data_IF_216598469979
#
_entry.id   IF_216598469979
#
_cell.length_a   1.000
_cell.length_b   1.000
_cell.length_c   1.000
_cell.angle_alpha   90.00
_cell.angle_beta   90.00
_cell.angle_gamma   90.00
#
_symmetry.space_group_name_H-M   'P 1'
#
loop_
_entity.id
_entity.type
_entity.pdbx_description
1 polymer ?
#
# COMPACT_ATOMS: atom_id res chain seq x y z
N UNK A 1 -7.84 -6.68 17.84
CA UNK A 1 -7.14 -6.38 17.49
C UNK A 1 -5.97 -6.37 18.47
N UNK A 2 -6.64 -5.55 19.61
CA UNK A 2 -4.82 -5.73 21.16
C UNK A 2 -4.40 -7.26 21.23
N UNK A 3 -5.58 -8.31 21.53
CA UNK A 3 -5.07 -9.23 21.97
C UNK A 3 -4.04 -10.13 20.56
N UNK A 4 -4.67 -10.38 19.26
CA UNK A 4 -3.65 -10.72 18.12
C UNK A 4 -2.12 -9.95 18.04
N UNK A 5 -2.04 -8.43 18.68
CA UNK A 5 -1.33 -7.79 18.43
C UNK A 5 -0.16 -8.17 19.40
N UNK A 6 -1.08 -8.24 20.49
CA UNK A 6 0.12 -9.32 22.39
C UNK A 6 0.73 -10.67 22.24
N UNK A 7 -0.39 -10.92 20.94
CA UNK A 7 -0.10 -12.57 20.79
C UNK A 7 0.87 -13.04 19.81
N UNK A 8 1.33 -11.61 19.04
CA UNK A 8 2.36 -11.45 17.45
C UNK A 8 1.93 -12.70 16.51
N UNK A 9 0.09 -12.80 16.83
CA UNK A 9 -0.19 -13.33 15.65
C UNK A 9 -0.61 -12.81 14.16
N UNK A 10 -0.02 -12.42 13.68
CA UNK A 10 -0.05 -11.51 12.03
C UNK A 10 -0.50 -11.78 11.52
N UNK A 11 -1.41 -13.17 11.39
CA UNK A 11 -2.14 -13.35 10.40
C UNK A 11 -3.56 -13.45 11.28
N UNK A 12 -3.73 -13.44 11.89
CA UNK A 12 -4.87 -13.02 12.85
C UNK A 12 -5.06 -11.35 12.71
N UNK A 13 -3.70 -10.89 12.92
CA UNK A 13 -4.08 -9.17 12.66
C UNK A 13 -4.60 -9.01 11.20
N UNK A 14 -3.71 -9.97 10.06
CA UNK A 14 -4.09 -9.68 8.58
C UNK A 14 -5.55 -9.53 8.38
N UNK A 15 -6.63 -10.82 8.96
CA UNK A 15 -7.38 -11.15 8.52
C UNK A 15 -8.46 -9.87 9.72
N UNK A 16 -8.26 -9.09 10.79
CA UNK A 16 -9.19 -8.56 11.59
C UNK A 16 -9.06 -7.26 10.61
N UNK A 17 -7.84 -6.90 10.48
CA UNK A 17 -7.93 -5.62 9.04
C UNK A 17 -8.42 -6.07 8.10
N UNK A 18 -8.34 -7.10 7.09
CA UNK A 18 -8.99 -7.51 6.10
C UNK A 18 -10.61 -7.05 6.70
N UNK A 19 -10.55 -7.07 7.52
CA UNK A 19 -12.64 -6.92 8.20
C UNK A 19 -12.88 -5.50 8.88
N UNK A 20 -11.54 -4.61 8.54
CA UNK A 20 -12.20 -3.03 9.13
C UNK A 20 -11.62 -3.24 10.06
N UNK A 21 -10.64 -3.76 10.84
CA UNK A 21 -10.74 -3.48 12.45
C UNK A 21 -9.38 -2.07 11.73
N UNK A 22 -9.62 -1.34 13.20
CA UNK A 22 -8.72 -0.05 12.83
C UNK A 22 -7.57 0.00 14.03
N UNK A 23 -6.57 0.45 13.44
CA UNK A 23 -5.48 0.30 13.86
C UNK A 23 -5.29 1.59 14.69
N UNK A 24 -5.59 2.67 15.08
CA UNK A 24 -5.31 3.24 16.22
C UNK A 24 -6.41 3.33 17.80
N UNK A 25 -6.14 1.89 17.93
CA UNK A 25 -7.29 1.72 18.91
C UNK A 25 -5.90 1.12 20.25
N UNK A 26 -6.31 1.37 21.33
CA UNK A 26 -5.38 1.32 22.83
C UNK A 26 -5.95 0.61 23.53
N UNK A 27 -4.94 -0.01 23.97
CA UNK A 27 -5.70 -1.16 25.22
C UNK A 27 -6.33 -0.45 26.23
N UNK A 28 -6.59 -1.09 27.29
CA UNK A 28 -7.06 -0.49 28.47
C UNK A 28 -6.46 0.18 29.70
N UNK A 29 -5.25 0.12 29.49
CA UNK A 29 -3.94 1.20 29.71
C UNK A 29 -3.43 2.25 29.31
N UNK A 30 -4.23 2.50 28.11
CA UNK A 30 -3.96 3.24 26.99
C UNK A 30 -3.22 3.61 25.72
N UNK A 31 -2.16 1.98 26.13
CA UNK A 31 -1.08 2.14 24.95
C UNK A 31 -1.56 1.55 23.43
N UNK A 32 -0.63 2.12 22.78
CA UNK A 32 -0.70 1.45 21.41
C UNK A 32 -0.99 0.23 20.57
N UNK A 33 -1.40 -0.05 19.35
CA UNK A 33 -1.24 -1.47 19.49
C UNK A 33 0.69 -1.04 18.90
N UNK A 34 1.23 -0.59 18.22
CA UNK A 34 2.70 -0.82 18.52
C UNK A 34 3.87 -0.82 19.51
N UNK A 35 3.47 -0.27 20.90
CA UNK A 35 3.67 -0.15 22.11
C UNK A 35 3.13 -1.55 22.98
N UNK A 36 2.09 -2.74 22.31
CA UNK A 36 1.94 -4.16 22.85
C UNK A 36 2.54 -4.93 22.15
N UNK A 37 3.57 -4.66 21.53
CA UNK A 37 4.86 -5.91 20.75
C UNK A 37 6.25 -4.85 20.81
N UNK A 38 6.72 -5.64 20.62
CA UNK A 38 8.26 -5.82 20.58
C UNK A 38 9.01 -6.42 19.48
N UNK A 39 8.12 -7.42 19.19
CA UNK A 39 8.32 -8.34 18.02
C UNK A 39 8.66 -7.15 16.22
N UNK A 40 9.75 -7.37 16.07
CA UNK A 40 9.81 -6.49 14.92
C UNK A 40 8.84 -6.67 13.61
N UNK A 41 8.62 -8.23 13.21
CA UNK A 41 7.94 -8.35 11.79
C UNK A 41 6.25 -7.93 12.35
N UNK A 42 5.65 -8.08 13.42
CA UNK A 42 4.66 -7.32 14.06
C UNK A 42 4.57 -6.42 13.94
N UNK A 43 5.59 -5.05 14.04
CA UNK A 43 6.03 -3.73 14.01
C UNK A 43 5.77 -3.04 12.72
N UNK A 44 6.54 -4.38 11.69
CA UNK A 44 6.60 -3.69 10.32
C UNK A 44 5.57 -4.03 9.72
N UNK A 45 4.60 -5.09 10.25
CA UNK A 45 3.37 -5.44 9.40
C UNK A 45 2.54 -4.11 10.11
N UNK A 46 2.28 -3.43 11.37
CA UNK A 46 1.76 -2.53 11.69
C UNK A 46 1.89 -1.24 10.86
N UNK A 47 3.10 -0.91 11.12
CA UNK A 47 3.43 0.36 10.42
C UNK A 47 2.98 0.36 8.47
N UNK A 48 3.17 -0.97 8.18
CA UNK A 48 2.65 -1.02 6.92
C UNK A 48 1.04 -0.98 6.66
N UNK A 49 0.25 -1.22 6.84
CA UNK A 49 -1.05 -0.96 7.51
C UNK A 49 -1.61 -0.15 8.05
N UNK A 50 -0.72 0.79 8.79
CA UNK A 50 -0.60 2.53 8.56
C UNK A 50 -0.46 3.31 7.57
N UNK A 51 0.74 2.93 6.63
CA UNK A 51 0.63 3.43 5.19
C UNK A 51 -0.72 3.25 4.42
N UNK A 52 -0.83 2.36 4.51
CA UNK A 52 -2.19 1.82 3.64
C UNK A 52 -3.62 2.58 3.92
N UNK A 53 -3.83 2.31 5.21
CA UNK A 53 -4.91 3.52 6.02
C UNK A 53 -4.77 5.20 5.90
N UNK A 54 -3.31 5.90 5.78
CA UNK A 54 -3.09 6.74 5.49
C UNK A 54 -3.30 7.71 3.59
N UNK A 55 -2.82 6.57 2.84
CA UNK A 55 -2.81 6.58 1.71
C UNK A 55 -4.48 6.24 1.19
N UNK A 56 -5.38 5.45 1.71
CA UNK A 56 -6.68 5.50 1.24
C UNK A 56 -7.57 6.72 1.56
N UNK A 57 -7.06 7.35 2.38
CA UNK A 57 -7.49 8.86 2.44
C UNK A 57 -7.18 9.79 2.66
N UNK A 58 -5.98 10.26 1.57
CA UNK A 58 -4.56 10.71 0.65
C UNK A 58 -4.13 12.48 1.88
N UNK A 59 -3.84 11.32 2.85
CA UNK A 59 -3.67 11.82 4.11
C UNK A 59 -1.66 11.57 3.87
N UNK A 60 -1.56 12.97 3.30
CA UNK A 60 0.22 13.10 3.34
C UNK A 60 1.10 12.84 4.65
N UNK A 61 0.42 13.95 5.44
CA UNK A 61 1.11 13.75 6.50
C UNK A 61 1.52 12.67 7.07
N UNK A 62 0.41 11.79 7.15
CA UNK A 62 0.42 10.49 7.65
C UNK A 62 1.15 9.65 7.24
N UNK A 63 1.56 9.29 5.92
CA UNK A 63 2.14 8.78 5.09
C UNK A 63 3.80 9.07 5.04
N UNK A 64 3.45 10.50 4.74
CA UNK A 64 5.38 10.48 5.42
C UNK A 64 5.60 10.00 6.47
N UNK A 65 5.28 10.24 7.67
CA UNK A 65 5.35 9.90 9.28
C UNK A 65 5.73 8.43 9.35
N UNK A 66 4.61 7.41 8.38
CA UNK A 66 4.84 5.82 8.12
C UNK A 66 5.68 5.85 7.35
N UNK A 67 6.14 6.37 6.54
CA UNK A 67 7.55 6.10 5.90
C UNK A 67 8.71 6.42 6.20
N UNK A 68 8.53 7.71 7.17
CA UNK A 68 9.90 8.02 7.63
C UNK A 68 9.93 7.11 9.16
N UNK A 69 9.26 6.37 9.44
CA UNK A 69 8.87 5.50 10.29
C UNK A 69 9.74 4.02 10.37
N UNK A 70 10.38 3.64 8.57
CA UNK A 70 10.17 2.77 8.19
C UNK A 70 8.98 1.52 7.72
N UNK A 71 8.48 2.46 7.39
CA UNK A 71 6.92 0.92 6.82
C UNK A 71 7.42 0.75 5.51
N UNK A 72 7.05 -0.74 5.67
CA UNK A 72 7.08 -1.08 4.28
C UNK A 72 5.83 -0.74 2.91
N UNK A 73 6.76 -0.42 1.98
CA UNK A 73 6.04 0.31 0.82
C UNK A 73 5.57 -0.47 -0.07
N UNK A 74 5.78 -1.89 0.12
CA UNK A 74 5.63 -2.76 -1.59
C UNK A 74 4.52 -3.71 -0.70
N UNK A 75 4.48 -3.52 0.93
CA UNK A 75 3.41 -4.77 1.04
C UNK A 75 2.45 -4.94 0.82
N UNK A 76 1.92 -5.66 0.18
CA UNK A 76 -0.47 -5.73 -0.03
C UNK A 76 -0.93 -5.47 0.82
N UNK A 77 -1.92 -4.79 0.87
CA UNK A 77 -2.90 -4.62 1.98
C UNK A 77 -3.44 -5.85 1.84
N UNK A 78 -3.77 -6.72 2.73
CA UNK A 78 -4.54 -7.83 2.92
C UNK A 78 -5.84 -8.12 2.10
N UNK A 79 -6.93 -7.02 2.45
CA UNK A 79 -7.92 -7.14 1.57
C UNK A 79 -8.13 -7.15 0.03
N UNK A 80 -7.25 -6.22 -0.43
CA UNK A 80 -7.62 -5.73 -1.69
C UNK A 80 -6.38 -6.34 -2.43
N UNK A 81 -5.65 -6.72 -2.22
CA UNK A 81 -3.86 -6.95 -2.39
C UNK A 81 -3.19 -5.69 -3.20
N UNK A 82 -3.70 -4.56 -2.86
CA UNK A 82 -2.75 -3.50 -3.33
C UNK A 82 -1.69 -2.89 -2.66
N UNK A 83 -0.63 -2.55 -3.39
CA UNK A 83 0.30 -1.98 -2.63
C UNK A 83 -0.46 -0.64 -2.38
N UNK A 84 -0.14 0.35 -1.46
CA UNK A 84 -0.44 1.77 -1.65
C UNK A 84 -0.14 2.41 -2.76
N UNK A 85 0.77 2.06 -3.40
CA UNK A 85 0.94 2.97 -4.88
C UNK A 85 0.04 2.80 -5.44
N UNK A 86 -0.22 1.29 -5.39
CA UNK A 86 -1.89 0.71 -6.78
C UNK A 86 -2.77 2.02 -6.06
N UNK A 87 -3.65 2.08 -4.45
CA UNK A 87 -4.29 3.20 -3.88
C UNK A 87 -4.29 3.94 -4.51
N UNK A 88 -2.85 4.92 -3.98
CA UNK A 88 -2.90 6.37 -4.83
C UNK A 88 -2.90 6.20 -6.45
N UNK A 89 -2.88 5.81 -7.32
CA UNK A 89 -3.12 5.67 -8.33
C UNK A 89 -4.64 5.39 -9.23
N UNK A 90 -5.24 4.13 -8.82
CA UNK A 90 -6.64 4.08 -8.69
C UNK A 90 -7.59 5.35 -8.03
N UNK A 91 -7.02 5.76 -7.25
CA UNK A 91 -7.85 7.03 -6.23
C UNK A 91 -7.29 8.32 -7.25
N UNK A 92 -6.21 8.71 -7.88
CA UNK A 92 -5.74 10.04 -8.35
C UNK A 92 -4.98 10.52 -7.43
N UNK A 93 -4.64 10.17 -6.59
CA UNK A 93 -3.95 10.65 -5.45
C UNK A 93 -2.37 11.19 -5.91
N UNK A 94 -2.14 11.73 -6.92
CA UNK A 94 -0.98 11.95 -7.78
C UNK A 94 0.57 12.36 -6.57
N UNK A 95 0.02 13.53 -5.87
CA UNK A 95 1.10 13.98 -4.77
C UNK A 95 1.75 12.55 -4.17
N UNK A 96 1.12 11.77 -3.58
CA UNK A 96 0.83 10.88 -2.71
C UNK A 96 1.41 9.56 -3.46
N UNK A 97 1.56 9.71 -4.58
CA UNK A 97 2.41 8.58 -5.81
C UNK A 97 3.50 9.29 -6.09
N UNK A 98 3.80 10.30 -6.13
CA UNK A 98 5.15 11.31 -6.35
C UNK A 98 6.31 10.85 -4.90
N UNK A 99 5.69 10.99 -3.33
CA UNK A 99 6.25 10.75 -2.37
C UNK A 99 6.42 9.15 -2.45
N UNK A 100 5.85 8.27 -2.99
CA UNK A 100 5.89 6.85 -2.55
C UNK A 100 7.12 6.25 -3.18
N UNK A 101 6.88 6.70 -4.87
CA UNK A 101 8.44 6.64 -5.49
C UNK A 101 9.66 7.08 -5.04
N UNK A 102 8.97 8.41 -4.38
CA UNK A 102 10.77 9.22 -4.25
C UNK A 102 10.81 8.14 -2.75
N UNK A 103 9.80 7.88 -2.33
CA UNK A 103 10.16 6.56 -1.16
C UNK A 103 10.85 5.11 -1.16
N UNK A 104 10.93 5.32 -2.57
CA UNK A 104 11.47 3.85 -3.55
C UNK A 104 10.80 2.74 -3.23
N UNK A 105 9.27 3.12 -3.62
CA UNK A 105 8.06 1.92 -3.80
C UNK A 105 8.31 1.49 -5.82
N UNK A 106 8.02 0.09 -5.74
CA UNK A 106 8.36 -0.51 -6.58
C UNK A 106 7.12 -0.16 -7.58
N UNK A 107 7.55 0.25 -8.91
CA UNK A 107 6.59 0.35 -9.85
C UNK A 107 6.07 -0.79 -11.05
N UNK A 108 6.91 -1.75 -10.66
CA UNK A 108 6.49 -3.12 -11.56
C UNK A 108 6.05 -4.31 -10.77
N UNK A 109 6.10 -3.85 -8.93
CA UNK A 109 5.16 -4.87 -8.65
C UNK A 109 3.35 -5.26 -9.26
N UNK A 110 3.39 -6.28 -9.06
CA UNK A 110 1.59 -7.01 -9.82
C UNK A 110 1.43 -8.00 -8.46
N UNK A 111 0.54 -7.57 -7.58
CA UNK A 111 -0.04 -8.20 -6.26
C UNK A 111 -0.71 -9.17 -7.05
N UNK A 112 -1.30 -10.58 -5.99
CA UNK A 112 -1.72 -11.72 -6.64
C UNK A 112 -3.14 -11.02 -6.73
N UNK A 113 -2.71 -11.30 -8.53
CA UNK A 113 -4.63 -11.64 -9.28
C UNK A 113 -4.58 -10.12 -10.02
N UNK A 114 -3.61 -9.24 -9.76
CA UNK A 114 -3.25 -8.01 -9.95
C UNK A 114 -2.74 -7.31 -10.79
N UNK A 115 -2.92 -6.47 -12.01
CA UNK A 115 -2.69 -5.26 -12.30
C UNK A 115 -1.24 -4.29 -12.16
N UNK A 116 -0.23 -4.05 -12.87
CA UNK A 116 0.20 -3.77 -12.52
C UNK A 116 0.11 -2.17 -12.09
N UNK A 117 0.56 -1.02 -11.47
CA UNK A 117 0.49 0.09 -11.48
C UNK A 117 -0.02 1.47 -12.39
N UNK A 118 0.50 0.81 -13.82
CA UNK A 118 1.10 1.38 -15.17
C UNK A 118 0.06 0.79 -15.74
N UNK A 119 -0.76 -0.30 -15.41
CA UNK A 119 -2.11 -0.47 -16.45
C UNK A 119 -3.42 -0.10 -15.87
N UNK A 120 -3.05 0.14 -14.49
CA UNK A 120 -4.28 0.89 -13.76
C UNK A 120 -4.03 2.58 -14.60
N UNK A 121 -3.18 3.17 -14.32
CA UNK A 121 -3.20 4.60 -15.40
C UNK A 121 -3.09 4.82 -16.46
N UNK A 122 -3.15 3.68 -17.16
CA UNK A 122 -3.15 3.71 -18.80
C UNK A 122 -4.58 3.10 -18.72
N UNK A 123 -5.52 2.41 -18.10
CA UNK A 123 -6.93 2.00 -18.18
C UNK A 123 -7.52 3.37 -17.77
N UNK A 124 -7.43 3.71 -16.99
CA UNK A 124 -7.72 5.57 -16.65
C UNK A 124 -7.77 6.63 -17.31
N UNK A 125 -6.81 5.83 -18.67
CA UNK A 125 -6.31 7.07 -19.67
C UNK A 125 -5.17 8.73 -18.40
N UNK A 126 -4.90 8.05 -17.41
CA UNK A 126 -4.11 9.46 -16.84
C UNK A 126 -2.87 9.48 -17.73
N UNK A 127 -2.49 10.23 -18.61
CA UNK A 127 -1.28 10.28 -19.07
C UNK A 127 -0.41 10.31 -18.17
N UNK A 128 -1.11 11.22 -17.08
CA UNK A 128 0.74 12.10 -16.03
C UNK A 128 0.86 11.29 -15.03
N UNK A 129 0.08 10.05 -14.66
CA UNK A 129 0.44 8.97 -13.99
C UNK A 129 0.98 8.19 -14.90
N UNK A 130 0.76 7.55 -16.18
CA UNK A 130 1.57 6.66 -17.16
C UNK A 130 3.22 7.31 -16.93
N UNK A 131 3.24 8.96 -17.12
CA UNK A 131 4.72 9.29 -17.63
C UNK A 131 5.36 9.44 -16.11
N UNK A 132 4.22 9.60 -15.38
CA UNK A 132 5.40 9.96 -13.96
C UNK A 132 5.93 8.17 -14.07
N UNK A 133 5.37 7.30 -13.64
CA UNK A 133 5.82 5.87 -13.57
C UNK A 133 6.49 5.31 -14.36
N UNK A 134 6.94 5.74 -15.52
CA UNK A 134 7.69 5.12 -16.73
C UNK A 134 8.61 6.23 -16.35
N UNK A 135 8.83 6.88 -15.86
CA UNK A 135 10.20 7.87 -15.42
C UNK A 135 10.67 7.22 -14.19
N UNK A 136 9.82 6.84 -13.49
CA UNK A 136 10.63 6.20 -12.24
C UNK A 136 10.25 4.65 -12.11
N UNK A 137 10.78 4.15 -13.64
CA UNK A 137 11.29 2.82 -14.06
C UNK A 137 9.80 1.85 -14.00
N UNK A 138 9.07 2.29 -14.16
CA UNK A 138 7.57 0.82 -14.76
C UNK A 138 8.17 0.50 -16.43
N UNK A 139 7.63 -0.41 -16.60
CA UNK A 139 8.05 -1.39 -17.57
C UNK A 139 6.59 -1.13 -18.29
N UNK A 140 6.88 -0.56 -19.54
CA UNK A 140 5.70 -0.52 -20.59
C UNK A 140 5.02 -0.99 -21.39
N UNK A 141 6.16 -2.40 -21.34
CA UNK A 141 5.85 -4.30 -21.80
C UNK A 141 5.18 -4.99 -21.08
N UNK A 142 5.27 -4.66 -19.44
CA UNK A 142 4.76 -5.84 -18.89
C UNK A 142 3.23 -6.19 -19.56
N UNK A 143 3.15 -7.36 -18.91
CA UNK A 143 2.18 -7.81 -19.56
C UNK A 143 1.41 -8.23 -18.21
N UNK A 144 -0.34 -7.99 -18.07
CA UNK A 144 -1.13 -8.28 -17.08
C UNK A 144 -1.56 -9.91 -17.00
N UNK A 145 -2.04 -9.88 -16.04
CA UNK A 145 -2.71 -11.84 -15.48
C UNK A 145 -3.18 -12.01 -16.46
N UNK A 146 -3.59 -11.86 -17.64
CA UNK A 146 -4.95 -11.94 -18.77
C UNK A 146 -4.06 -11.82 -20.01
N UNK A 147 -2.97 -11.08 -20.04
CA UNK A 147 -1.85 -11.31 -21.30
C UNK A 147 -1.79 -9.94 -21.96
N UNK A 148 -2.67 -8.53 -21.61
CA UNK A 148 -2.73 -7.74 -21.87
C UNK A 148 -1.43 -6.84 -21.29
N UNK A 149 -0.68 -5.85 -21.89
CA UNK A 149 0.23 -5.55 -21.85
C UNK A 149 -0.56 -3.58 -21.58
N UNK A 150 -0.14 -3.17 -20.29
CA UNK A 150 -0.37 -1.61 -19.72
C UNK A 150 -0.82 -0.65 -21.13
N UNK A 151 -0.28 -0.42 -21.96
CA UNK A 151 -0.47 0.25 -23.22
C UNK A 151 -1.62 -0.01 -24.10
N UNK A 152 -1.60 -1.34 -24.50
CA UNK A 152 -2.93 -1.73 -25.34
C UNK A 152 -4.01 -1.57 -24.74
N UNK A 153 -4.53 -1.54 -23.16
CA UNK A 153 -5.66 -1.79 -22.40
C UNK A 153 -6.17 -0.13 -22.54
N UNK A 154 -5.72 0.86 -22.86
CA UNK A 154 -6.02 2.29 -23.04
C UNK A 154 -6.21 3.05 -23.77
N UNK A 155 -7.07 1.78 -25.27
CA UNK A 155 -7.45 2.53 -26.18
C UNK A 155 -8.90 1.82 -26.84
#
# INVERSE_FOLDING_TARGET
>A
LTIAVTADDRDMIKCLVSHGAQLNVTDATGRTLMELTEDPATQALLKAMDLHSAAERNDIDACRMAIESGAELDLPHPRTGFTPLHTAVEKGHYELCVMLLKGGAKPNLVPRGGFSVLYIAAQNGDLRFCRLLIESGADPNRRAANGETAIFGAL
#
